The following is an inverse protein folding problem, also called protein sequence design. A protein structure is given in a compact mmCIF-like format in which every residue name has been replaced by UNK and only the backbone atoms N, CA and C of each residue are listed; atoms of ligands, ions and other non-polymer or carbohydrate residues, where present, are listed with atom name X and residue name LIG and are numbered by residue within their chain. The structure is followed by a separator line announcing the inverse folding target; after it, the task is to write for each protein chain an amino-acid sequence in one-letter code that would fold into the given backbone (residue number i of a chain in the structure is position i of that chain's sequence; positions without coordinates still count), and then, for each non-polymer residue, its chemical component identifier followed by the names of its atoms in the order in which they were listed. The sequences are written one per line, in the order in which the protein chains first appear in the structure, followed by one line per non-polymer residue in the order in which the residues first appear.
data_IF_661421063236
#
_entry.id   IF_661421063236
#
_cell.length_a   1.000
_cell.length_b   1.000
_cell.length_c   1.000
_cell.angle_alpha   90.00
_cell.angle_beta   90.00
_cell.angle_gamma   90.00
#
_symmetry.space_group_name_H-M   'P 1'
#
loop_
_entity.id
_entity.type
_entity.pdbx_description
1 polymer ?
#
# COMPACT_ATOMS: atom_id res chain seq x y z
N UNK A 1 12.14 30.48 15.27
CA UNK A 1 13.76 31.12 14.18
C UNK A 1 15.11 30.42 14.72
N UNK A 2 15.04 32.32 15.38
CA UNK A 2 16.15 32.56 15.87
C UNK A 2 16.22 31.91 17.44
N UNK A 3 15.48 31.27 18.12
CA UNK A 3 15.78 30.38 19.18
C UNK A 3 16.72 29.38 19.03
N UNK A 4 16.81 28.84 17.76
CA UNK A 4 17.27 27.41 17.48
C UNK A 4 18.88 27.94 17.00
N UNK A 5 18.68 29.24 16.21
CA UNK A 5 20.41 29.41 15.41
C UNK A 5 21.46 29.54 16.82
N UNK A 6 20.85 30.67 17.98
CA UNK A 6 21.65 30.61 18.99
C UNK A 6 21.99 29.60 19.86
N UNK A 7 21.65 28.55 19.47
CA UNK A 7 22.01 26.89 20.03
C UNK A 7 23.22 26.16 19.00
N UNK A 8 23.48 26.60 18.08
CA UNK A 8 23.96 26.10 16.80
C UNK A 8 25.61 25.90 17.32
N UNK A 9 26.29 26.68 18.42
CA UNK A 9 27.71 26.56 19.43
C UNK A 9 27.48 25.18 19.50
N UNK A 10 26.96 24.27 19.70
CA UNK A 10 26.91 23.50 20.84
C UNK A 10 26.88 22.48 20.16
N UNK A 11 26.86 21.90 19.10
CA UNK A 11 26.43 20.30 18.25
C UNK A 11 27.95 20.77 16.85
N UNK A 12 28.91 20.57 17.78
CA UNK A 12 30.12 19.94 16.70
C UNK A 12 30.15 18.63 15.76
N UNK A 13 29.39 18.10 15.36
CA UNK A 13 28.56 16.91 14.95
C UNK A 13 27.82 16.91 13.77
N UNK A 14 27.32 18.18 13.51
CA UNK A 14 26.89 17.91 12.28
C UNK A 14 27.62 18.45 10.96
N UNK A 15 27.71 17.58 10.04
CA UNK A 15 28.55 17.53 8.61
C UNK A 15 27.96 18.76 7.42
N UNK A 16 27.15 19.78 7.61
CA UNK A 16 26.54 20.49 7.40
C UNK A 16 26.19 21.96 8.12
N UNK A 17 26.32 23.55 7.48
CA UNK A 17 26.41 24.46 8.21
C UNK A 17 24.81 24.55 8.25
N UNK A 18 23.86 25.58 9.28
CA UNK A 18 22.92 26.00 8.97
C UNK A 18 22.22 26.93 7.87
N UNK A 19 23.18 27.60 7.54
CA UNK A 19 23.14 28.52 5.89
C UNK A 19 22.55 27.27 4.79
N UNK A 20 23.59 25.81 4.71
CA UNK A 20 23.25 25.25 3.40
C UNK A 20 21.56 24.62 3.77
N UNK A 21 21.43 24.20 5.38
CA UNK A 21 20.23 23.51 5.54
C UNK A 21 19.12 24.19 4.89
N UNK A 22 19.39 25.81 5.47
CA UNK A 22 18.53 26.87 5.18
C UNK A 22 17.93 26.80 3.82
N UNK A 23 19.41 26.70 3.10
CA UNK A 23 19.20 26.90 1.55
C UNK A 23 18.84 25.93 0.90
N UNK A 24 19.00 24.53 1.55
CA UNK A 24 18.12 23.62 0.79
C UNK A 24 16.55 23.44 0.91
N UNK A 25 16.37 24.11 2.50
CA UNK A 25 14.71 24.36 2.94
C UNK A 25 14.07 25.21 1.80
N UNK A 26 15.06 26.26 1.41
CA UNK A 26 14.32 27.15 0.94
C UNK A 26 14.06 26.84 -0.73
N UNK A 27 15.25 26.25 -1.12
CA UNK A 27 15.23 25.35 -2.68
C UNK A 27 13.95 24.18 -2.64
N UNK A 28 13.79 23.67 -1.59
CA UNK A 28 13.02 22.58 -1.67
C UNK A 28 11.40 23.23 -1.90
N UNK A 29 11.34 24.26 -0.75
CA UNK A 29 9.91 24.93 -1.15
C UNK A 29 9.47 25.83 -2.30
N UNK A 30 11.32 26.20 -3.11
CA UNK A 30 10.89 27.13 -3.68
C UNK A 30 10.20 25.55 -5.06
N UNK A 31 10.74 24.95 -5.04
CA UNK A 31 10.49 23.72 -6.11
C UNK A 31 9.28 23.45 -6.02
N UNK A 32 8.91 23.05 -4.90
CA UNK A 32 7.12 22.68 -4.64
C UNK A 32 6.19 23.72 -4.65
N UNK A 33 6.52 25.02 -4.76
CA UNK A 33 5.49 25.33 -5.08
C UNK A 33 5.39 26.22 -6.90
N UNK A 34 6.91 26.03 -7.45
CA UNK A 34 6.64 26.25 -8.70
C UNK A 34 5.90 25.01 -9.19
N UNK A 35 6.11 23.42 -8.62
CA UNK A 35 5.25 22.60 -9.37
C UNK A 35 3.86 22.85 -9.03
N UNK A 36 3.63 23.30 -8.14
CA UNK A 36 2.46 23.48 -7.59
C UNK A 36 1.49 24.78 -8.58
N UNK A 37 2.35 25.66 -8.65
CA UNK A 37 1.82 26.50 -10.29
C UNK A 37 1.66 26.14 -11.26
N UNK A 38 3.27 25.10 -11.84
CA UNK A 38 2.35 24.44 -12.68
C UNK A 38 1.17 23.49 -13.08
N UNK A 39 0.97 22.87 -11.91
CA UNK A 39 -0.15 22.01 -12.02
C UNK A 39 -1.23 23.12 -11.93
N UNK A 40 -1.66 23.60 -11.69
CA UNK A 40 -2.82 25.17 -11.42
C UNK A 40 -3.11 25.24 -12.86
N UNK A 41 -1.60 25.96 -13.53
CA UNK A 41 -1.58 26.30 -15.33
C UNK A 41 -2.16 25.25 -16.16
N UNK A 42 -2.06 23.88 -15.81
CA UNK A 42 -2.29 22.14 -16.48
C UNK A 42 -3.80 22.45 -16.09
N UNK A 43 -4.20 22.26 -14.91
CA UNK A 43 -5.61 22.47 -14.72
C UNK A 43 -6.71 23.78 -14.95
N UNK A 44 -6.01 24.43 -15.46
CA UNK A 44 -6.86 25.55 -16.26
C UNK A 44 -6.67 25.74 -17.70
N UNK A 45 -5.61 25.27 -18.34
CA UNK A 45 -5.83 24.86 -19.68
C UNK A 45 -6.28 24.03 -20.41
N UNK A 46 -6.61 22.73 -19.17
CA UNK A 46 -7.77 21.80 -19.72
C UNK A 46 -9.18 22.08 -19.52
N UNK A 47 -9.62 22.95 -18.54
CA UNK A 47 -10.80 23.52 -18.12
C UNK A 47 -11.03 24.49 -19.83
N UNK A 48 -10.08 25.09 -20.60
CA UNK A 48 -9.99 25.59 -21.84
C UNK A 48 -10.38 24.67 -22.69
N UNK A 49 -10.10 23.74 -22.93
CA UNK A 49 -10.10 23.29 -24.14
C UNK A 49 -11.08 22.25 -24.40
N UNK A 50 -12.31 21.81 -23.56
CA UNK A 50 -13.20 21.64 -23.40
C UNK A 50 -14.82 22.26 -23.73
N UNK A 51 -14.17 23.76 -23.95
CA UNK A 51 -15.22 24.62 -24.02
C UNK A 51 -15.29 25.51 -25.57
N UNK A 52 -15.23 24.61 -26.72
CA UNK A 52 -15.71 25.07 -27.92
C UNK A 52 -16.56 23.74 -28.82
N UNK A 53 -17.51 23.34 -28.60
CA UNK A 53 -18.41 23.26 -29.70
C UNK A 53 -19.75 22.85 -28.52
N UNK A 54 -20.89 23.58 -28.56
CA UNK A 54 -22.19 23.66 -28.79
C UNK A 54 -23.00 24.76 -28.21
N UNK A 55 -23.71 25.08 -29.09
CA UNK A 55 -24.44 26.38 -28.65
C UNK A 55 -25.65 26.26 -28.42
N UNK A 56 -26.04 27.05 -27.01
CA UNK A 56 -27.42 27.36 -26.61
C UNK A 56 -27.48 27.60 -25.46
N UNK A 57 -27.96 28.37 -24.87
CA UNK A 57 -28.71 29.03 -23.20
C UNK A 57 -30.18 28.83 -22.57
N UNK A 58 -30.69 29.45 -21.50
CA UNK A 58 -30.29 28.60 -20.00
C UNK A 58 -31.73 28.27 -19.51
N UNK A 59 -31.80 27.38 -18.55
CA UNK A 59 -32.69 28.03 -17.29
C UNK A 59 -32.80 26.49 -16.18
N UNK A 60 -33.17 27.37 -15.21
CA UNK A 60 -33.39 26.55 -13.76
C UNK A 60 -32.94 25.60 -12.82
N UNK A 61 -32.42 26.49 -11.87
CA UNK A 61 -31.59 25.99 -10.41
C UNK A 61 -32.95 24.61 -9.74
N UNK A 62 -31.90 23.60 -9.67
CA UNK A 62 -32.96 22.34 -8.85
C UNK A 62 -31.32 21.80 -8.58
N UNK A 63 -30.56 22.22 -7.04
CA UNK A 63 -29.44 21.37 -6.37
C UNK A 63 -30.48 20.17 -5.65
N UNK A 64 -30.64 18.90 -6.92
CA UNK A 64 -30.85 17.96 -6.56
C UNK A 64 -29.92 17.11 -6.02
N UNK A 65 -29.70 16.85 -4.79
CA UNK A 65 -28.41 15.91 -4.18
C UNK A 65 -28.40 14.73 -5.11
N UNK A 66 -27.83 14.37 -6.60
CA UNK A 66 -27.50 13.31 -6.82
C UNK A 66 -27.05 12.09 -6.12
N UNK A 67 -27.69 10.66 -5.44
CA UNK A 67 -27.02 9.67 -5.35
C UNK A 67 -25.58 9.36 -6.17
N UNK A 68 -24.70 9.13 -4.91
CA UNK A 68 -23.13 8.77 -6.14
C UNK A 68 -23.59 7.91 -6.83
N UNK A 69 -23.49 7.59 -8.04
CA UNK A 69 -23.38 6.59 -9.14
C UNK A 69 -21.84 6.22 -9.15
N UNK A 70 -21.85 4.90 -9.04
CA UNK A 70 -20.67 4.25 -8.82
C UNK A 70 -19.84 4.25 -9.75
N UNK A 71 -19.00 4.83 -9.83
CA UNK A 71 -17.38 4.84 -11.12
C UNK A 71 -17.82 3.19 -11.63
N UNK A 72 -17.16 3.40 -12.86
CA UNK A 72 -16.70 2.56 -13.68
C UNK A 72 -15.92 0.99 -13.00
N UNK A 73 -14.88 1.81 -11.96
CA UNK A 73 -13.91 1.18 -11.34
C UNK A 73 -14.45 0.53 -10.31
N UNK A 74 -15.27 1.26 -9.42
CA UNK A 74 -16.17 0.02 -8.19
C UNK A 74 -17.28 -0.93 -8.64
N UNK A 75 -18.11 -0.18 -9.44
CA UNK A 75 -18.90 -1.62 -10.70
C UNK A 75 -17.49 -2.86 -11.18
N UNK A 76 -16.67 -2.60 -11.45
CA UNK A 76 -15.21 -3.42 -12.28
C UNK A 76 -15.18 -4.13 -10.82
N UNK A 77 -14.96 -3.79 -10.03
CA UNK A 77 -14.61 -4.42 -8.34
C UNK A 77 -15.29 -5.35 -8.04
N UNK A 78 -16.66 -4.69 -8.02
CA UNK A 78 -17.57 -5.77 -7.77
C UNK A 78 -18.18 -6.45 -8.25
N UNK A 79 -18.27 -6.82 -9.53
CA UNK A 79 -17.97 -8.13 -10.15
C UNK A 79 -17.39 -8.58 -9.80
N UNK A 80 -15.46 -8.61 -10.03
CA UNK A 80 -14.62 -9.59 -9.62
C UNK A 80 -15.22 -10.05 -7.90
N UNK A 81 -15.42 -9.03 -7.50
CA UNK A 81 -15.59 -9.93 -6.07
C UNK A 81 -16.68 -10.71 -6.11
N UNK A 82 -17.88 -10.61 -6.39
CA UNK A 82 -18.77 -11.39 -6.92
C UNK A 82 -18.73 -12.99 -7.50
N UNK A 83 -17.60 -12.54 -8.33
CA UNK A 83 -17.17 -14.05 -9.14
C UNK A 83 -16.10 -14.66 -8.15
N UNK A 84 -15.43 -13.98 -7.11
CA UNK A 84 -14.63 -14.45 -6.28
C UNK A 84 -13.02 -14.46 -7.24
N UNK A 85 -12.71 -13.85 -7.90
CA UNK A 85 -11.77 -13.51 -9.49
C UNK A 85 -10.79 -12.87 -8.90
N UNK A 86 -9.82 -13.84 -8.32
CA UNK A 86 -8.61 -13.15 -7.40
C UNK A 86 -7.50 -12.94 -9.07
N UNK A 87 -7.66 -14.22 -9.46
CA UNK A 87 -6.64 -13.76 -10.74
C UNK A 87 -6.89 -12.62 -11.69
N UNK A 88 -7.62 -11.95 -12.08
CA UNK A 88 -9.04 -11.21 -12.35
C UNK A 88 -8.62 -9.77 -11.74
N UNK A 89 -8.86 -9.96 -10.15
CA UNK A 89 -8.78 -9.28 -9.33
C UNK A 89 -7.28 -8.00 -9.72
N UNK A 90 -6.25 -9.09 -9.47
CA UNK A 90 -4.49 -9.14 -9.61
C UNK A 90 -4.44 -8.47 -10.58
N UNK A 91 -4.61 -8.67 -11.55
CA UNK A 91 -4.70 -8.17 -13.17
C UNK A 91 -5.01 -7.08 -13.71
N UNK A 92 -6.46 -6.67 -12.90
CA UNK A 92 -7.34 -5.92 -12.70
C UNK A 92 -6.31 -4.18 -12.19
N UNK A 93 -5.60 -4.63 -11.23
CA UNK A 93 -4.83 -3.45 -10.08
C UNK A 93 -3.55 -3.58 -11.07
N UNK A 94 -3.12 -4.37 -11.76
CA UNK A 94 -1.69 -4.43 -12.74
C UNK A 94 -2.14 -3.64 -13.75
N UNK A 95 -3.10 -3.54 -14.70
CA UNK A 95 -3.62 -2.75 -15.55
C UNK A 95 -3.57 -1.33 -14.87
N UNK A 96 -4.56 -1.15 -13.86
CA UNK A 96 -4.66 0.35 -13.27
C UNK A 96 -4.12 0.84 -12.30
N UNK A 97 -2.27 0.51 -11.99
CA UNK A 97 -1.51 0.89 -11.31
C UNK A 97 -1.53 1.94 -10.61
N UNK A 98 -1.65 3.06 -11.81
CA UNK A 98 -1.65 4.28 -10.75
C UNK A 98 -2.78 4.85 -10.62
N UNK A 99 -4.15 4.26 -10.45
CA UNK A 99 -5.13 4.62 -9.72
C UNK A 99 -5.28 3.84 -8.49
N UNK A 100 -4.35 3.01 -8.04
CA UNK A 100 -4.11 2.05 -6.98
C UNK A 100 -4.51 2.55 -5.26
N UNK A 101 -4.35 3.87 -5.12
CA UNK A 101 -4.79 4.30 -4.05
C UNK A 101 -6.22 4.17 -3.73
N UNK A 102 -7.17 4.63 -4.95
CA UNK A 102 -8.19 4.69 -4.99
C UNK A 102 -9.17 3.55 -4.95
N UNK A 103 -8.37 2.36 -5.94
CA UNK A 103 -9.12 1.00 -5.90
C UNK A 103 -8.79 0.33 -4.64
N UNK A 104 -7.59 0.21 -4.07
CA UNK A 104 -7.82 0.39 -2.91
C UNK A 104 -8.45 0.86 -1.89
N UNK A 105 -8.98 1.75 -1.72
CA UNK A 105 -10.13 2.55 -0.70
C UNK A 105 -11.27 1.51 -1.48
N UNK A 106 -11.63 1.70 -2.49
CA UNK A 106 -12.83 1.17 -2.85
C UNK A 106 -13.07 -0.69 -2.62
N UNK A 107 -11.79 -1.14 -2.84
CA UNK A 107 -11.77 -2.43 -2.66
C UNK A 107 -11.98 -3.45 -1.12
N UNK A 108 -11.89 -2.07 -0.33
CA UNK A 108 -11.72 -2.81 1.42
C UNK A 108 -13.04 -2.71 1.73
N UNK A 109 -14.27 -1.96 1.18
CA UNK A 109 -15.76 -2.22 1.16
C UNK A 109 -16.13 -3.24 0.08
N UNK A 110 -15.70 -3.01 -0.48
CA UNK A 110 -16.16 -4.62 -1.72
C UNK A 110 -15.97 -5.72 -1.16
N UNK A 111 -14.69 -6.20 -0.56
CA UNK A 111 -14.29 -7.34 0.21
C UNK A 111 -15.09 -7.76 1.32
N UNK A 112 -15.66 -6.85 2.11
CA UNK A 112 -16.65 -7.42 3.13
C UNK A 112 -18.01 -7.66 2.86
N UNK A 113 -17.99 -7.60 1.47
CA UNK A 113 -19.59 -7.81 0.68
C UNK A 113 -19.46 -8.80 -0.49
N UNK A 114 -18.43 -9.51 -0.68
CA UNK A 114 -17.70 -10.53 -1.20
C UNK A 114 -18.01 -11.66 -0.35
N UNK A 115 -18.25 -12.66 -1.45
CA UNK A 115 -19.10 -14.19 -0.82
C UNK A 115 -17.94 -14.91 -0.33
N UNK A 116 -16.24 -14.81 -0.69
CA UNK A 116 -15.41 -15.54 -0.25
C UNK A 116 -13.90 -14.59 -0.26
N UNK A 117 -14.35 -13.19 0.30
CA UNK A 117 -12.68 -12.70 -0.09
C UNK A 117 -11.19 -13.75 0.66
N UNK A 118 -11.23 -14.20 1.55
CA UNK A 118 -10.18 -14.92 1.50
C UNK A 118 -9.54 -16.12 0.31
N UNK A 119 -10.76 -16.57 -0.08
CA UNK A 119 -10.39 -17.44 -1.36
C UNK A 119 -10.15 -16.81 -2.11
N UNK A 120 -10.77 -15.21 -2.98
CA UNK A 120 -10.13 -14.51 -3.75
C UNK A 120 -8.46 -14.51 -3.36
N UNK A 121 -8.56 -13.86 -2.27
CA UNK A 121 -6.95 -13.20 -2.04
C UNK A 121 -6.32 -14.65 -2.40
N UNK A 122 -6.27 -15.86 -1.70
CA UNK A 122 -5.54 -17.18 -2.08
C UNK A 122 -5.38 -16.85 -3.66
N UNK A 123 -6.57 -16.83 -4.74
CA UNK A 123 -6.05 -16.91 -5.78
C UNK A 123 -5.06 -16.12 -6.61
N UNK A 124 -5.53 -14.61 -6.13
CA UNK A 124 -4.61 -13.67 -6.18
C UNK A 124 -3.12 -14.07 -6.33
N UNK A 125 -2.39 -14.72 -5.24
CA UNK A 125 -1.10 -14.93 -5.22
C UNK A 125 -0.96 -16.47 -6.20
N UNK A 126 -1.60 -17.16 -6.90
CA UNK A 126 -1.48 -18.53 -7.85
C UNK A 126 -0.23 -17.93 -8.65
N UNK A 127 0.99 -18.75 -9.22
CA UNK A 127 1.99 -18.37 -9.65
C UNK A 127 2.92 -17.46 -8.77
N UNK A 128 2.77 -16.43 -8.32
CA UNK A 128 3.42 -15.52 -7.63
C UNK A 128 4.36 -16.31 -6.60
N UNK A 129 3.32 -16.97 -5.51
CA UNK A 129 4.21 -17.39 -4.71
C UNK A 129 4.68 -18.66 -5.17
N UNK A 130 4.66 -19.27 -6.17
CA UNK A 130 4.97 -20.53 -6.43
C UNK A 130 6.49 -20.27 -8.22
N UNK A 131 6.66 -18.85 -8.18
CA UNK A 131 7.85 -18.80 -8.89
C UNK A 131 8.49 -19.14 -7.92
N UNK A 132 9.91 -19.77 -8.61
CA UNK A 132 11.25 -20.11 -8.06
C UNK A 132 12.00 -19.28 -8.43
N UNK A 133 11.69 -17.45 -8.52
CA UNK A 133 12.50 -16.23 -9.37
C UNK A 133 13.00 -15.81 -8.33
N UNK A 134 14.24 -15.65 -8.17
CA UNK A 134 15.38 -14.67 -7.38
C UNK A 134 13.99 -13.20 -7.83
N UNK A 135 13.72 -12.42 -6.61
CA UNK A 135 12.45 -11.28 -6.74
C UNK A 135 13.60 -10.04 -7.56
N UNK A 136 14.30 -10.40 -7.91
CA UNK A 136 15.27 -9.24 -8.44
C UNK A 136 14.98 -8.93 -10.31
N UNK A 137 14.07 -9.76 -10.85
CA UNK A 137 13.63 -9.07 -11.85
C UNK A 137 11.94 -8.34 -11.50
N UNK A 138 12.14 -7.06 -12.02
CA UNK A 138 11.47 -6.28 -12.13
C UNK A 138 9.68 -6.62 -12.00
N UNK A 139 9.88 -7.28 -13.07
CA UNK A 139 8.11 -7.96 -13.37
C UNK A 139 7.67 -8.82 -11.46
N UNK A 140 8.27 -9.39 -10.83
CA UNK A 140 8.40 -10.23 -10.07
C UNK A 140 7.68 -9.38 -8.76
N UNK A 141 8.81 -8.07 -8.87
CA UNK A 141 9.02 -6.77 -8.07
C UNK A 141 7.44 -6.48 -7.84
N UNK A 142 7.07 -6.18 -9.38
CA UNK A 142 5.65 -5.50 -9.30
C UNK A 142 4.63 -6.77 -8.80
N UNK A 143 4.25 -7.53 -9.24
CA UNK A 143 3.72 -8.68 -8.98
C UNK A 143 3.25 -8.95 -7.49
N UNK A 144 4.47 -8.98 -7.08
CA UNK A 144 4.48 -8.92 -5.18
C UNK A 144 4.14 -8.05 -4.55
N UNK A 145 3.98 -6.65 -4.99
CA UNK A 145 3.80 -5.53 -4.38
C UNK A 145 2.02 -5.58 -4.20
N UNK A 146 1.46 -5.76 -5.37
CA UNK A 146 0.19 -6.23 -5.68
C UNK A 146 -0.48 -7.26 -4.95
N UNK A 147 -0.16 -8.64 -4.64
CA UNK A 147 -0.31 -9.46 -4.05
C UNK A 147 0.13 -9.06 -2.39
N UNK A 148 1.34 -8.41 -2.16
CA UNK A 148 1.34 -8.40 -0.14
C UNK A 148 -0.08 -6.94 -0.60
N UNK A 149 -0.20 -5.82 -1.36
CA UNK A 149 -1.47 -5.30 -1.19
C UNK A 149 -3.10 -5.89 -0.96
N UNK A 150 -3.03 -7.19 -1.71
CA UNK A 150 -4.39 -7.94 -1.02
C UNK A 150 -4.44 -8.49 0.31
N UNK A 151 -3.32 -8.59 0.36
CA UNK A 151 -2.98 -9.31 1.84
C UNK A 151 -3.46 -8.54 2.75
N UNK A 152 -2.75 -6.89 2.63
CA UNK A 152 -2.85 -6.33 3.18
C UNK A 152 -4.32 -5.52 3.62
N UNK A 153 -4.98 -5.46 2.44
CA UNK A 153 -6.24 -5.38 2.48
C UNK A 153 -7.69 -5.91 2.84
N UNK A 154 -6.88 -7.30 3.00
CA UNK A 154 -7.68 -8.44 3.55
C UNK A 154 -7.88 -8.30 4.93
N UNK A 155 -6.88 -8.10 5.40
CA UNK A 155 -6.29 -7.84 6.87
C UNK A 155 -6.95 -6.28 7.59
N UNK A 156 -7.03 -5.59 6.55
CA UNK A 156 -7.92 -3.97 7.13
C UNK A 156 -8.84 -4.31 6.97
N UNK A 157 -9.76 -4.92 5.66
CA UNK A 157 -11.09 -5.01 5.99
C UNK A 157 -11.78 -5.70 6.65
N UNK A 158 -10.78 -6.46 7.88
CA UNK A 158 -11.62 -7.35 8.84
C UNK A 158 -12.25 -8.70 8.56
N UNK A 159 -12.37 -8.94 7.67
CA UNK A 159 -13.17 -10.09 6.69
C UNK A 159 -13.12 -11.11 7.48
N UNK A 160 -13.97 -11.92 7.64
CA UNK A 160 -13.85 -13.27 8.73
C UNK A 160 -13.41 -14.47 7.48
N UNK A 161 -12.46 -15.05 7.44
CA UNK A 161 -12.22 -16.08 6.66
C UNK A 161 -12.32 -17.59 7.05
N UNK A 162 -12.50 -18.29 6.78
CA UNK A 162 -13.14 -19.43 6.76
C UNK A 162 -12.58 -20.41 7.30
N UNK A 163 -12.43 -21.53 8.21
CA UNK A 163 -11.42 -22.48 8.68
C UNK A 163 -10.86 -23.32 7.36
N UNK A 164 -11.89 -23.34 6.31
CA UNK A 164 -11.10 -24.41 5.43
C UNK A 164 -10.14 -23.18 4.35
N UNK A 165 -10.29 -22.46 4.27
CA UNK A 165 -9.56 -21.24 3.54
C UNK A 165 -8.35 -20.31 4.48
N UNK A 166 -8.52 -21.07 5.94
CA UNK A 166 -7.57 -20.63 6.90
C UNK A 166 -6.28 -22.13 6.74
N UNK A 167 -6.96 -22.97 6.57
CA UNK A 167 -6.24 -24.30 5.92
C UNK A 167 -4.93 -24.21 5.13
N UNK A 168 -5.60 -23.54 4.29
CA UNK A 168 -5.39 -23.22 2.50
C UNK A 168 -4.15 -22.07 2.56
N UNK A 169 -4.55 -21.27 3.11
CA UNK A 169 -3.71 -20.42 3.69
C UNK A 169 -2.41 -20.46 4.90
N UNK A 170 -2.41 -21.35 5.30
CA UNK A 170 -1.35 -22.11 6.44
C UNK A 170 -0.28 -23.01 5.48
N UNK A 171 -1.15 -23.69 4.58
CA UNK A 171 -0.27 -24.69 3.91
C UNK A 171 0.84 -23.28 2.58
N UNK A 172 0.03 -22.06 2.34
CA UNK A 172 0.89 -21.71 1.68
C UNK A 172 1.55 -20.54 2.31
N UNK A 173 1.50 -20.30 3.63
CA UNK A 173 2.54 -20.00 4.73
C UNK A 173 3.83 -20.85 5.20
N UNK A 174 3.47 -21.93 4.92
CA UNK A 174 4.41 -22.77 5.61
C UNK A 174 5.27 -23.17 4.28
N UNK A 175 4.60 -23.33 3.17
CA UNK A 175 5.68 -23.33 2.08
C UNK A 175 6.62 -22.11 1.54
N UNK A 176 6.08 -20.88 1.68
CA UNK A 176 6.49 -19.40 1.77
C UNK A 176 7.71 -19.63 2.55
N UNK A 177 7.54 -20.09 3.96
CA UNK A 177 8.57 -19.42 5.15
C UNK A 177 9.56 -20.43 4.75
N UNK A 178 9.48 -21.88 4.12
CA UNK A 178 10.31 -22.69 3.55
C UNK A 178 11.24 -22.11 2.79
N UNK A 179 10.79 -21.69 1.51
CA UNK A 179 11.73 -21.01 1.04
C UNK A 179 12.34 -19.39 1.00
N UNK A 180 11.75 -19.02 2.04
CA UNK A 180 12.89 -17.66 2.39
C UNK A 180 13.72 -17.98 3.32
N UNK A 181 13.90 -19.13 3.79
CA UNK A 181 14.88 -19.72 4.71
C UNK A 181 16.33 -18.99 4.61
N UNK A 182 16.43 -18.43 3.36
CA UNK A 182 17.83 -18.19 3.06
C UNK A 182 18.43 -17.28 2.47
N UNK A 183 16.78 -16.57 2.02
CA UNK A 183 16.55 -15.17 1.65
C UNK A 183 16.33 -13.84 2.23
N UNK A 184 17.40 -13.26 3.16
CA UNK A 184 17.69 -12.47 4.16
C UNK A 184 16.68 -11.37 3.44
N UNK A 185 17.89 -10.70 2.54
CA UNK A 185 17.52 -9.30 1.63
C UNK A 185 16.22 -9.14 1.38
N UNK A 186 15.18 -10.24 1.04
CA UNK A 186 13.62 -10.05 0.58
C UNK A 186 12.81 -9.51 1.47
N UNK A 187 13.04 -8.19 1.83
CA UNK A 187 11.73 -7.25 2.49
C UNK A 187 10.19 -7.66 1.90
N UNK A 188 10.12 -7.87 0.48
CA UNK A 188 8.59 -7.75 -0.59
C UNK A 188 8.28 -9.30 0.59
N UNK A 189 9.06 -10.16 0.44
CA UNK A 189 8.81 -11.74 0.87
C UNK A 189 8.33 -11.77 2.18
N UNK A 190 9.25 -11.00 3.11
CA UNK A 190 8.64 -10.84 4.69
C UNK A 190 7.78 -10.12 5.08
N UNK A 191 8.02 -8.92 3.92
CA UNK A 191 6.28 -8.27 4.36
C UNK A 191 5.09 -9.08 3.75
N UNK A 192 5.60 -10.06 2.87
CA UNK A 192 4.04 -10.40 1.93
C UNK A 192 3.58 -12.19 3.08
N UNK A 193 4.61 -12.26 4.02
CA UNK A 193 4.37 -13.51 4.57
C UNK A 193 3.74 -12.54 5.91
N UNK A 194 4.10 -11.91 6.55
CA UNK A 194 3.69 -10.99 7.88
C UNK A 194 2.09 -10.91 7.02
N UNK A 195 1.76 -10.16 6.19
CA UNK A 195 0.51 -9.40 6.03
C UNK A 195 -0.38 -11.11 5.29
N UNK A 196 0.21 -12.11 5.00
CA UNK A 196 -0.68 -12.95 4.66
C UNK A 196 -1.06 -14.17 6.50
N UNK A 197 -0.11 -14.04 7.11
CA UNK A 197 -0.54 -14.41 8.53
C UNK A 197 -1.17 -13.30 9.19
N UNK A 198 -1.44 -12.39 8.67
CA UNK A 198 -2.16 -11.20 9.92
C UNK A 198 -3.44 -11.67 8.92
N UNK A 199 -3.65 -11.19 7.95
CA UNK A 199 -5.00 -10.72 7.19
C UNK A 199 -5.84 -12.45 7.25
N UNK A 200 -5.06 -13.64 7.64
CA UNK A 200 -5.58 -15.13 7.17
C UNK A 200 -6.52 -15.31 9.03
N UNK A 201 -5.63 -13.80 9.60
CA UNK A 201 -6.13 -14.50 11.29
C UNK A 201 -5.54 -15.83 11.80
N UNK A 202 -3.90 -16.23 11.12
CA UNK A 202 -3.31 -17.62 11.59
C UNK A 202 -1.94 -17.27 12.00
N UNK A 203 -2.13 -16.21 12.82
CA UNK A 203 -1.04 -15.79 13.71
C UNK A 203 -0.42 -16.66 14.91
N UNK A 204 -1.78 -17.43 15.32
CA UNK A 204 -1.26 -18.47 16.31
C UNK A 204 -0.77 -19.72 15.84
N UNK A 205 -0.33 -20.22 14.75
CA UNK A 205 0.13 -21.08 14.07
C UNK A 205 2.37 -21.07 14.11
N UNK A 206 2.17 -19.77 14.38
CA UNK A 206 3.95 -19.28 14.02
C UNK A 206 3.91 -18.80 15.57
N UNK A 207 5.44 -18.92 16.00
CA UNK A 207 6.07 -19.01 17.19
C UNK A 207 6.31 -16.91 16.97
N UNK A 208 6.12 -16.09 18.62
CA UNK A 208 6.35 -14.72 18.22
C UNK A 208 7.23 -14.51 17.89
N UNK A 209 8.90 -15.26 17.90
CA UNK A 209 9.96 -15.12 17.98
C UNK A 209 10.04 -15.21 16.23
N UNK A 210 9.36 -16.24 15.60
CA UNK A 210 9.35 -16.07 13.87
C UNK A 210 8.79 -15.09 13.70
N UNK A 211 7.87 -14.48 14.07
CA UNK A 211 6.97 -13.59 13.45
C UNK A 211 7.77 -11.77 13.53
N UNK A 212 8.47 -11.74 14.58
CA UNK A 212 9.84 -10.85 15.26
C UNK A 212 10.49 -10.80 14.14
N UNK A 213 11.37 -12.05 13.45
CA UNK A 213 12.37 -12.04 12.55
C UNK A 213 11.82 -11.42 11.27
N UNK A 214 10.86 -12.14 10.82
CA UNK A 214 9.95 -11.51 9.98
C UNK A 214 9.91 -10.35 9.57
N UNK A 215 9.58 -9.47 10.63
CA UNK A 215 8.97 -7.84 11.18
C UNK A 215 10.17 -7.41 11.18
N UNK A 216 11.23 -7.67 11.96
CA UNK A 216 12.65 -7.03 11.70
C UNK A 216 13.38 -6.97 10.04
N UNK A 217 13.22 -8.36 9.31
CA UNK A 217 13.53 -8.38 7.83
C UNK A 217 12.86 -7.43 7.44
N UNK A 218 11.33 -7.11 7.61
CA UNK A 218 10.81 -6.13 6.92
C UNK A 218 10.53 -4.59 7.47
N UNK A 219 11.34 -4.32 8.61
CA UNK A 219 11.19 -2.89 9.29
C UNK A 219 12.13 -2.29 8.41
N UNK A 220 12.79 -2.58 7.52
CA UNK A 220 13.64 -1.32 6.54
C UNK A 220 12.53 -1.15 5.78
N UNK A 221 11.19 -1.07 5.48
CA UNK A 221 10.16 -0.85 4.87
C UNK A 221 9.52 -0.23 5.81
N UNK A 222 9.43 1.37 5.41
CA UNK A 222 8.10 2.35 5.87
C UNK A 222 7.09 2.38 6.13
N UNK A 223 6.24 1.21 5.47
CA UNK A 223 4.77 0.98 5.61
C UNK A 223 4.67 -0.13 6.64
N UNK A 224 5.62 -1.18 6.57
CA UNK A 224 5.84 -1.76 7.58
C UNK A 224 5.92 -1.25 8.97
N UNK A 225 6.38 -0.58 9.59
CA UNK A 225 6.84 0.55 10.86
C UNK A 225 5.29 1.10 10.93
N UNK A 226 4.45 1.59 10.23
CA UNK A 226 3.05 2.46 10.46
C UNK A 226 2.22 0.84 10.66
N UNK A 227 2.57 -0.03 10.10
CA UNK A 227 1.44 -1.15 10.55
C UNK A 227 1.71 -1.59 12.35
N UNK A 228 3.29 -1.82 12.41
CA UNK A 228 3.41 -2.30 13.84
C UNK A 228 2.85 -1.65 14.87
N UNK A 229 2.80 0.01 14.22
CA UNK A 229 2.35 0.75 15.41
C UNK A 229 0.76 0.60 15.64
N UNK A 230 -0.25 0.75 14.78
CA UNK A 230 -1.18 0.47 14.23
C UNK A 230 -1.89 -0.78 15.36
N UNK A 231 -1.01 -1.65 15.03
CA UNK A 231 -1.16 -2.65 15.90
C UNK A 231 -0.63 -3.30 17.51
N UNK A 232 0.16 -2.62 17.79
CA UNK A 232 0.84 -2.51 19.18
C UNK A 232 1.88 -3.45 19.12
N UNK A 233 2.44 -3.30 18.79
CA UNK A 233 4.13 -4.40 18.18
C UNK A 233 5.14 -3.47 18.50
N UNK A 234 5.22 -2.29 19.13
CA UNK A 234 6.05 -1.05 19.10
C UNK A 234 7.26 -1.70 20.07
N UNK A 235 6.69 -2.15 21.13
CA UNK A 235 7.44 -2.51 21.99
C UNK A 235 8.46 -3.75 22.18
N UNK A 236 8.08 -4.39 21.28
CA UNK A 236 8.92 -5.50 20.97
C UNK A 236 10.01 -5.81 19.71
N UNK A 237 9.80 -4.26 18.69
CA UNK A 237 10.93 -4.25 17.79
C UNK A 237 12.13 -3.72 18.00
N UNK A 238 13.05 -4.30 17.82
CA UNK A 238 14.50 -3.75 18.42
C UNK A 238 14.93 -2.30 18.13
N UNK A 239 15.21 -1.76 19.44
CA UNK A 239 15.73 -0.09 18.99
C UNK A 239 16.53 0.12 17.69
N UNK A 240 17.25 -0.81 17.44
CA UNK A 240 18.26 -0.24 16.16
C UNK A 240 17.32 -0.45 14.82
N UNK A 241 16.16 -0.73 14.94
CA UNK A 241 15.37 0.21 13.90
C UNK A 241 15.01 1.50 14.20
N UNK A 242 14.98 2.34 14.93
CA UNK A 242 14.63 3.42 15.24
C UNK A 242 15.45 4.66 14.93
N UNK A 243 16.86 4.04 15.13
CA UNK A 243 18.30 4.60 14.58
C UNK A 243 18.76 5.33 13.24
N UNK A 244 17.90 5.03 12.42
CA UNK A 244 17.61 4.72 10.32
C UNK A 244 17.13 5.83 9.98
N UNK A 245 16.73 6.84 10.93
CA UNK A 245 15.45 7.49 10.38
C UNK A 245 16.11 9.16 10.85
#
# INVERSE_FOLDING_TARGET
FENLQSHSSFHHSLPLSWLELDSHFTTLQKSLNNRFEILQSLEHSHSQSQSKTLISNPKDENFSVNPTYPSSSRNKLRVLCEKVDGIGLRNYILDNFKDRIRIQAELIEEFQHAPDAGEMVLQSLEGFYVLNGKFNDKGLSRMGRICNTLLKLLGVAGVNVSSKVKEKALKVALEWKARMRDDYGNIVGALGFLYLVYGFGILSEFSMDELVEYAARAAVNGEFMKLCRDIGMTDRVPGKAVDFF
#
